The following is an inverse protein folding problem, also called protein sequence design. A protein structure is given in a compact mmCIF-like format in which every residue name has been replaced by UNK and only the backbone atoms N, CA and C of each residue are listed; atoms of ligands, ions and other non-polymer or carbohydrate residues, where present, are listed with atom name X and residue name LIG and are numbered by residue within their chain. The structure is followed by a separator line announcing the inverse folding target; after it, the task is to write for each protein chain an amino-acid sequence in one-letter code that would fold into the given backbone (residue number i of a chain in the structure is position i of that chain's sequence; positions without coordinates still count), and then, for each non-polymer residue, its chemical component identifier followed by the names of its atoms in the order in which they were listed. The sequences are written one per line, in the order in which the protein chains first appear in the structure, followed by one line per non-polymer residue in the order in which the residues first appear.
data_IF_655193941985
#
_entry.id   IF_655193941985
#
_cell.length_a   1.000
_cell.length_b   1.000
_cell.length_c   1.000
_cell.angle_alpha   90.00
_cell.angle_beta   90.00
_cell.angle_gamma   90.00
#
_symmetry.space_group_name_H-M   'P 1'
#
loop_
_entity.id
_entity.type
_entity.pdbx_description
1 polymer ?
#
# COMPACT_ATOMS: atom_id res chain seq x y z
N UNK A 1 16.19 -25.75 9.78
CA UNK A 1 17.71 -25.53 8.74
C UNK A 1 18.57 -24.50 10.42
N UNK A 2 19.54 -25.38 10.72
CA UNK A 2 20.31 -24.15 11.65
C UNK A 2 21.31 -23.92 10.82
N UNK A 3 21.66 -22.42 10.39
CA UNK A 3 22.63 -22.01 9.85
C UNK A 3 23.74 -21.39 10.84
N UNK A 4 24.77 -21.65 10.52
CA UNK A 4 26.41 -20.61 10.81
C UNK A 4 25.87 -18.91 11.38
N UNK A 5 25.56 -18.81 10.02
CA UNK A 5 25.24 -17.18 9.62
C UNK A 5 24.00 -16.87 9.20
N UNK A 6 23.47 -15.83 10.07
CA UNK A 6 22.22 -15.49 9.75
C UNK A 6 22.20 -13.66 9.13
N UNK A 7 21.89 -13.62 8.23
CA UNK A 7 21.69 -12.32 7.44
C UNK A 7 20.16 -11.82 6.87
N UNK A 8 19.93 -10.83 7.62
CA UNK A 8 18.38 -9.98 6.50
C UNK A 8 18.69 -9.29 6.19
N UNK A 9 18.36 -8.73 4.98
CA UNK A 9 17.98 -7.47 3.91
C UNK A 9 16.75 -6.93 3.99
N UNK A 10 16.47 -5.77 4.34
CA UNK A 10 15.08 -4.85 4.86
C UNK A 10 15.58 -3.36 4.30
N UNK A 11 14.81 -2.71 3.69
CA UNK A 11 14.58 -1.49 3.73
C UNK A 11 14.11 -0.64 4.32
N UNK A 12 13.27 -1.75 5.09
CA UNK A 12 12.13 -0.98 5.96
C UNK A 12 11.99 -1.89 7.30
N UNK A 13 12.83 -1.80 8.56
CA UNK A 13 13.25 -3.22 9.42
C UNK A 13 11.48 -3.14 10.29
N UNK A 14 10.94 -1.90 10.00
CA UNK A 14 9.85 -1.73 11.19
C UNK A 14 8.79 -1.59 10.06
N UNK A 15 7.67 -2.27 10.37
CA UNK A 15 6.46 -1.95 9.09
C UNK A 15 5.41 -1.25 9.71
N UNK A 16 4.81 -2.02 11.45
CA UNK A 16 3.53 -1.79 12.02
C UNK A 16 4.03 -1.81 13.13
N UNK A 17 4.49 -2.23 13.91
CA UNK A 17 5.03 -2.57 15.53
C UNK A 17 6.72 -2.87 15.65
N UNK A 18 7.06 -2.28 17.10
CA UNK A 18 8.10 -2.92 17.07
C UNK A 18 8.89 -4.27 17.28
N UNK A 19 7.97 -5.09 17.03
CA UNK A 19 8.07 -6.51 17.26
C UNK A 19 8.57 -7.06 15.57
N UNK A 20 8.20 -6.25 14.98
CA UNK A 20 8.89 -6.69 13.17
C UNK A 20 10.10 -6.27 13.85
N UNK A 21 11.10 -5.67 14.51
CA UNK A 21 12.63 -5.69 14.51
C UNK A 21 12.54 -6.45 15.43
N UNK A 22 12.01 -6.88 16.26
CA UNK A 22 12.65 -7.79 17.36
C UNK A 22 11.97 -9.27 16.85
N UNK A 23 11.45 -9.36 15.82
CA UNK A 23 11.65 -10.96 15.59
C UNK A 23 12.72 -10.83 14.47
N UNK A 24 13.20 -9.45 13.79
CA UNK A 24 14.34 -9.88 13.14
C UNK A 24 15.64 -9.61 13.77
N UNK A 25 15.82 -9.34 14.95
CA UNK A 25 16.90 -9.20 16.11
C UNK A 25 17.02 -10.75 16.44
N UNK A 26 15.69 -11.43 16.57
CA UNK A 26 15.86 -12.58 17.21
C UNK A 26 16.23 -14.12 16.03
N UNK A 27 15.77 -13.68 15.08
CA UNK A 27 16.48 -14.34 13.71
C UNK A 27 18.00 -14.56 13.74
N UNK A 28 18.39 -12.71 13.87
CA UNK A 28 20.05 -13.00 13.22
C UNK A 28 20.42 -13.55 14.57
N UNK A 29 20.54 -13.34 15.84
CA UNK A 29 21.17 -13.26 17.10
C UNK A 29 21.12 -15.14 17.61
N UNK A 30 20.34 -16.14 16.86
CA UNK A 30 19.68 -17.21 17.30
C UNK A 30 20.49 -17.72 18.14
N UNK A 31 19.84 -17.61 19.42
CA UNK A 31 20.67 -18.33 20.76
C UNK A 31 20.94 -19.28 20.58
N UNK A 32 22.12 -20.03 20.80
CA UNK A 32 22.85 -21.45 20.55
C UNK A 32 22.15 -22.25 21.60
N UNK A 33 21.87 -21.77 22.81
CA UNK A 33 20.47 -23.12 24.08
C UNK A 33 18.93 -22.01 24.02
N UNK A 34 18.67 -22.82 24.77
CA UNK A 34 17.29 -22.50 25.00
C UNK A 34 16.65 -21.26 26.28
N UNK A 35 18.21 -20.97 27.35
CA UNK A 35 18.43 -20.55 28.26
C UNK A 35 19.24 -18.83 28.29
N UNK A 36 19.43 -18.35 27.13
CA UNK A 36 20.16 -17.53 26.53
C UNK A 36 19.51 -16.33 26.19
N UNK A 37 18.37 -16.14 25.30
CA UNK A 37 17.80 -14.99 24.70
C UNK A 37 16.46 -14.84 25.48
N UNK A 38 15.86 -13.86 26.04
CA UNK A 38 14.85 -12.94 26.14
C UNK A 38 15.25 -11.13 26.10
N UNK A 39 15.81 -11.46 25.18
CA UNK A 39 16.35 -9.53 25.20
C UNK A 39 15.25 -8.69 24.79
N UNK A 40 13.83 -9.39 24.35
CA UNK A 40 12.77 -8.48 23.99
C UNK A 40 12.52 -7.64 25.08
N UNK A 41 12.00 -8.37 26.48
CA UNK A 41 11.45 -7.46 27.51
C UNK A 41 12.23 -6.15 28.15
N UNK A 42 13.53 -6.28 27.85
CA UNK A 42 14.72 -5.51 28.28
C UNK A 42 14.45 -4.18 27.72
N UNK A 43 14.47 -4.81 26.07
CA UNK A 43 14.75 -3.71 25.26
C UNK A 43 13.16 -3.23 25.04
N UNK A 44 11.98 -3.58 25.31
CA UNK A 44 10.29 -3.03 25.70
C UNK A 44 10.42 -2.14 26.74
N UNK A 45 11.06 -2.78 27.85
CA UNK A 45 10.86 -2.05 28.97
C UNK A 45 11.72 -0.56 29.27
N UNK A 46 12.88 -0.57 28.46
CA UNK A 46 13.56 0.91 27.66
C UNK A 46 12.75 1.77 27.16
N UNK A 47 12.05 1.31 26.48
CA UNK A 47 11.45 2.02 25.39
C UNK A 47 10.09 2.42 25.95
N UNK A 48 9.33 1.69 26.47
CA UNK A 48 8.36 2.43 27.47
C UNK A 48 8.42 3.33 28.50
N UNK A 49 9.73 3.45 28.66
CA UNK A 49 10.47 4.42 29.27
C UNK A 49 10.74 5.64 28.83
N UNK A 50 10.38 5.53 27.83
CA UNK A 50 11.29 6.60 26.71
C UNK A 50 12.70 6.54 26.08
N UNK A 51 13.36 5.49 26.52
CA UNK A 51 14.63 5.11 26.68
C UNK A 51 15.06 4.62 25.53
N UNK A 52 15.62 4.82 23.95
CA UNK A 52 16.41 4.56 23.30
C UNK A 52 17.70 3.83 22.78
N UNK A 53 18.52 4.18 24.03
CA UNK A 53 20.02 3.67 23.82
C UNK A 53 20.12 2.42 23.83
N UNK A 54 19.57 1.60 24.68
CA UNK A 54 19.69 -0.01 24.71
C UNK A 54 19.21 -0.40 23.07
N UNK A 55 18.47 0.01 22.35
CA UNK A 55 18.09 -0.35 21.01
C UNK A 55 19.50 0.00 19.71
N UNK A 56 19.79 1.53 20.08
CA UNK A 56 20.26 2.04 19.12
C UNK A 56 21.77 1.46 19.60
N UNK A 57 22.36 0.99 20.62
CA UNK A 57 23.51 0.13 20.69
C UNK A 57 23.25 -1.33 20.35
N UNK A 58 22.29 -1.66 20.08
CA UNK A 58 22.10 -3.21 19.73
C UNK A 58 22.06 -2.94 18.26
N UNK A 59 21.23 -1.95 17.76
CA UNK A 59 21.03 -2.10 16.32
C UNK A 59 22.57 -1.62 15.76
N UNK A 60 23.30 -0.86 16.37
CA UNK A 60 24.70 0.01 15.94
C UNK A 60 25.83 -1.47 15.31
N UNK A 61 25.44 -2.61 16.13
CA UNK A 61 26.11 -3.64 15.86
C UNK A 61 25.84 -4.72 15.30
N UNK A 62 24.44 -5.02 14.97
CA UNK A 62 23.45 -5.89 14.45
C UNK A 62 23.07 -5.68 12.93
N UNK A 63 23.38 -4.39 12.92
CA UNK A 63 22.69 -3.40 11.18
C UNK A 63 23.31 -2.84 10.70
N UNK A 64 23.62 -2.98 9.22
CA UNK A 64 24.20 -1.94 8.73
C UNK A 64 23.01 -0.66 7.81
N UNK A 65 22.73 -0.09 8.22
CA UNK A 65 21.85 0.73 7.15
C UNK A 65 22.24 2.42 6.85
N UNK A 66 22.65 2.50 5.61
CA UNK A 66 22.59 3.11 4.44
C UNK A 66 21.63 4.92 4.16
N UNK A 67 21.56 5.96 4.18
CA UNK A 67 20.42 6.71 3.73
C UNK A 67 21.17 7.22 2.28
N UNK A 68 20.16 7.17 1.92
CA UNK A 68 20.26 8.01 0.14
C UNK A 68 21.33 9.17 0.25
N UNK A 69 21.11 10.24 1.13
CA UNK A 69 22.31 11.20 1.12
C UNK A 69 23.52 11.18 2.10
N UNK A 70 23.83 9.93 2.44
CA UNK A 70 25.18 10.13 2.62
C UNK A 70 26.49 9.85 1.69
N UNK A 71 26.14 8.80 0.94
CA UNK A 71 27.22 7.76 0.02
C UNK A 71 27.12 8.33 -1.16
N UNK A 72 25.75 8.78 -2.35
CA UNK A 72 25.02 8.61 -3.48
C UNK A 72 25.08 10.55 -3.86
N UNK A 73 26.18 11.07 -4.18
CA UNK A 73 26.38 11.93 -5.32
C UNK A 73 25.46 12.43 -6.12
N UNK A 74 24.40 13.43 -6.01
CA UNK A 74 23.43 13.59 -7.12
C UNK A 74 22.27 12.80 -7.39
N UNK A 75 21.58 12.29 -6.41
CA UNK A 75 20.24 11.81 -6.87
C UNK A 75 19.53 12.82 -7.29
N UNK A 76 18.35 13.02 -8.27
CA UNK A 76 17.03 13.92 -8.29
C UNK A 76 16.37 13.91 -6.84
N UNK A 77 16.28 14.98 -6.52
CA UNK A 77 14.98 15.50 -5.54
C UNK A 77 13.43 14.91 -5.94
N UNK A 78 12.76 14.22 -4.94
CA UNK A 78 11.59 13.55 -5.34
C UNK A 78 11.16 14.68 -4.92
N UNK A 79 10.06 14.93 -5.63
CA UNK A 79 9.04 15.72 -5.24
C UNK A 79 7.80 14.89 -5.02
N UNK A 80 6.49 15.21 -3.89
CA UNK A 80 5.01 15.00 -3.68
C UNK A 80 4.33 15.95 -3.98
N UNK A 81 3.41 15.19 -5.24
CA UNK A 81 2.42 16.40 -5.11
C UNK A 81 0.86 15.99 -5.08
N UNK A 82 0.34 16.03 -4.12
CA UNK A 82 -1.06 15.66 -3.57
C UNK A 82 -2.33 16.40 -4.14
N UNK A 83 -3.16 15.65 -4.68
CA UNK A 83 -4.36 15.77 -5.08
C UNK A 83 -5.54 15.54 -4.51
N UNK A 84 -6.71 16.21 -4.48
CA UNK A 84 -7.77 15.61 -3.80
C UNK A 84 -8.72 15.95 -4.45
N UNK A 85 -9.60 15.00 -5.05
CA UNK A 85 -10.42 14.74 -6.48
C UNK A 85 -11.76 14.26 -5.82
N UNK A 86 -12.57 15.37 -6.22
CA UNK A 86 -14.22 14.95 -6.02
C UNK A 86 -14.89 13.98 -6.29
N UNK A 87 -15.65 12.84 -5.86
CA UNK A 87 -16.32 12.03 -6.65
C UNK A 87 -17.14 12.22 -7.30
N UNK A 88 -17.15 11.70 -8.82
CA UNK A 88 -18.14 11.91 -9.94
C UNK A 88 -19.81 12.10 -9.30
N UNK A 89 -20.52 12.89 -9.24
CA UNK A 89 -22.20 12.91 -8.59
C UNK A 89 -22.51 11.72 -8.45
N UNK A 90 -22.47 10.63 -9.10
CA UNK A 90 -23.06 9.23 -9.44
C UNK A 90 -22.55 8.48 -8.11
N UNK A 91 -21.19 8.47 -7.83
CA UNK A 91 -20.31 8.05 -7.50
C UNK A 91 -20.83 8.43 -6.10
N UNK A 92 -20.70 9.81 -5.76
CA UNK A 92 -20.98 10.51 -4.52
C UNK A 92 -22.10 10.53 -3.93
N UNK A 93 -23.56 9.70 -5.16
CA UNK A 93 -24.56 9.48 -4.24
C UNK A 93 -24.38 8.23 -3.61
N UNK A 94 -23.95 7.21 -4.25
CA UNK A 94 -24.06 6.08 -3.64
C UNK A 94 -22.52 6.18 -2.60
N UNK A 95 -21.49 6.80 -2.01
CA UNK A 95 -20.83 7.00 -1.52
C UNK A 95 -21.68 7.15 -0.07
N UNK A 96 -22.46 8.27 -0.18
CA UNK A 96 -23.63 8.48 0.49
C UNK A 96 -24.73 7.98 1.52
N UNK A 97 -24.99 6.76 0.80
CA UNK A 97 -25.91 5.57 1.02
C UNK A 97 -25.16 5.01 1.99
N UNK A 98 -23.69 4.50 1.40
CA UNK A 98 -22.82 3.73 2.00
C UNK A 98 -22.54 4.13 3.21
N UNK A 99 -22.38 5.47 3.17
CA UNK A 99 -22.08 6.19 4.76
C UNK A 99 -23.19 5.82 5.38
N UNK A 100 -24.06 6.52 5.49
CA UNK A 100 -25.24 6.35 6.18
C UNK A 100 -25.89 4.90 6.48
N UNK A 101 -25.68 4.21 5.85
CA UNK A 101 -25.94 2.30 6.16
C UNK A 101 -24.45 2.03 7.20
N UNK A 102 -23.14 2.24 7.14
CA UNK A 102 -22.19 2.32 8.21
C UNK A 102 -22.54 3.66 9.34
N UNK A 103 -23.03 4.58 9.72
CA UNK A 103 -23.20 5.21 10.75
C UNK A 103 -24.32 4.40 11.35
N UNK A 104 -25.70 3.71 10.77
CA UNK A 104 -26.70 2.80 11.40
C UNK A 104 -26.34 1.85 11.73
N UNK A 105 -24.79 0.97 11.10
CA UNK A 105 -24.28 -0.28 11.29
C UNK A 105 -23.37 -0.42 12.35
N UNK A 106 -22.63 0.91 13.30
CA UNK A 106 -21.72 0.73 13.99
C UNK A 106 -21.65 -0.17 15.52
N UNK A 107 -22.95 -0.81 15.54
CA UNK A 107 -23.19 -1.87 16.83
C UNK A 107 -22.66 -3.24 16.56
N UNK A 108 -21.97 -3.64 15.38
CA UNK A 108 -22.49 -5.05 14.66
C UNK A 108 -21.43 -5.40 14.94
N UNK A 109 -19.79 -4.81 15.99
CA UNK A 109 -18.78 -5.62 15.59
C UNK A 109 -17.82 -5.02 15.30
N UNK A 110 -16.29 -6.04 15.09
CA UNK A 110 -15.28 -4.80 14.58
C UNK A 110 -15.46 -6.09 13.45
N UNK A 111 -15.75 -6.51 12.66
CA UNK A 111 -15.49 -7.59 11.00
C UNK A 111 -16.91 -7.14 10.34
N UNK A 112 -17.84 -6.50 10.89
CA UNK A 112 -18.89 -5.51 10.11
C UNK A 112 -18.30 -3.64 9.88
N UNK A 113 -17.93 -3.43 10.97
CA UNK A 113 -17.00 -2.03 10.86
C UNK A 113 -15.84 -2.00 9.58
N UNK A 114 -15.01 -2.98 9.69
CA UNK A 114 -13.67 -3.14 8.56
C UNK A 114 -14.68 -3.26 7.23
N UNK A 115 -15.44 -4.29 6.64
CA UNK A 115 -16.04 -4.72 5.91
C UNK A 115 -16.62 -3.23 5.52
N UNK A 116 -17.64 -2.45 6.08
CA UNK A 116 -18.33 -0.98 5.60
C UNK A 116 -17.15 -0.47 5.45
N UNK A 117 -15.76 -0.13 5.97
CA UNK A 117 -14.61 0.90 5.62
C UNK A 117 -14.37 0.51 4.36
N UNK A 118 -14.46 -1.09 3.80
CA UNK A 118 -13.48 -1.34 2.90
C UNK A 118 -14.76 -0.77 1.27
N UNK A 119 -15.85 -1.07 1.79
CA UNK A 119 -17.12 -0.53 0.89
C UNK A 119 -16.22 0.55 0.51
N UNK A 120 -16.47 1.86 1.34
CA UNK A 120 -16.59 2.86 1.63
C UNK A 120 -15.23 3.44 0.73
N UNK A 121 -14.21 3.17 1.00
CA UNK A 121 -12.71 2.89 0.22
C UNK A 121 -13.11 2.69 -1.34
N UNK A 122 -13.45 1.20 -1.48
CA UNK A 122 -13.32 0.84 -2.79
C UNK A 122 -14.59 1.76 -3.87
N UNK A 123 -15.67 2.29 -3.12
CA UNK A 123 -16.46 3.03 -4.13
C UNK A 123 -15.64 4.66 -4.14
N UNK A 124 -14.56 4.59 -3.89
CA UNK A 124 -13.90 5.91 -3.93
C UNK A 124 -12.62 5.75 -4.63
N UNK A 125 -12.67 3.94 -5.10
CA UNK A 125 -11.83 3.81 -6.25
C UNK A 125 -12.70 4.08 -7.99
N UNK A 126 -13.45 2.82 -7.91
CA UNK A 126 -14.57 2.58 -8.86
C UNK A 126 -15.79 1.72 -8.40
N UNK A 127 -17.01 2.32 -9.35
CA UNK A 127 -18.02 1.54 -8.92
C UNK A 127 -18.05 0.36 -9.41
N UNK A 128 -17.38 -0.22 -10.11
CA UNK A 128 -17.85 -1.84 -10.51
C UNK A 128 -16.86 -2.65 -9.81
N UNK A 129 -15.78 -2.45 -9.13
CA UNK A 129 -15.42 -2.55 -7.91
C UNK A 129 -16.43 -3.10 -6.37
N UNK A 130 -17.08 -2.08 -6.74
CA UNK A 130 -18.08 -1.74 -5.32
C UNK A 130 -19.25 -2.94 -5.47
N UNK A 131 -19.55 -3.07 -7.10
CA UNK A 131 -20.83 -4.10 -7.35
C UNK A 131 -20.54 -5.59 -6.98
N UNK A 132 -19.45 -5.68 -7.23
CA UNK A 132 -18.93 -7.47 -6.89
C UNK A 132 -18.49 -7.53 -5.82
N UNK A 133 -18.15 -6.47 -4.67
CA UNK A 133 -18.37 -6.85 -3.22
C UNK A 133 -20.02 -6.94 -2.76
N UNK A 134 -20.49 -6.21 -3.33
CA UNK A 134 -22.00 -6.84 -2.85
C UNK A 134 -22.51 -7.44 -3.77
N UNK A 135 -22.28 -7.38 -4.52
CA UNK A 135 -22.67 -8.79 -4.93
C UNK A 135 -22.34 -10.46 -4.09
N UNK A 136 -20.74 -10.46 -4.12
CA UNK A 136 -20.21 -11.16 -3.16
C UNK A 136 -20.78 -11.28 -1.66
N UNK A 137 -21.29 -10.38 -0.95
CA UNK A 137 -22.32 -9.68 -0.15
C UNK A 137 -22.96 -10.90 0.17
N UNK A 138 -24.04 -10.83 -1.01
CA UNK A 138 -25.28 -11.32 -1.26
C UNK A 138 -25.59 -12.26 -0.66
N UNK A 139 -24.17 -13.15 -1.46
CA UNK A 139 -24.22 -14.52 -1.80
C UNK A 139 -23.42 -15.32 -0.47
N UNK A 140 -22.77 -14.50 0.07
CA UNK A 140 -22.50 -14.80 2.16
C UNK A 140 -22.38 -14.08 2.91
N UNK A 141 -23.76 -13.76 3.47
CA UNK A 141 -24.17 -12.39 3.99
C UNK A 141 -23.65 -12.83 5.54
N UNK A 142 -23.20 -13.64 6.39
CA UNK A 142 -22.22 -14.04 7.10
C UNK A 142 -21.02 -14.11 7.32
N UNK A 143 -20.53 -13.71 6.20
CA UNK A 143 -18.89 -14.05 5.87
C UNK A 143 -18.56 -15.82 6.74
N UNK A 144 -19.05 -16.64 6.30
CA UNK A 144 -19.02 -18.22 7.44
C UNK A 144 -18.25 -18.91 6.29
N UNK A 145 -17.57 -18.21 5.56
CA UNK A 145 -17.32 -19.08 4.02
C UNK A 145 -15.41 -19.67 4.71
N UNK A 146 -15.24 -21.15 4.86
CA UNK A 146 -13.84 -21.87 5.13
C UNK A 146 -13.48 -22.46 3.75
N UNK A 147 -13.45 -21.72 2.76
CA UNK A 147 -13.39 -22.54 1.45
C UNK A 147 -12.37 -21.49 1.12
N UNK A 148 -11.11 -21.97 0.29
CA UNK A 148 -10.34 -21.06 -0.68
C UNK A 148 -10.57 -20.58 -2.13
N UNK A 149 -11.84 -20.36 -1.94
CA UNK A 149 -12.68 -19.00 -2.99
C UNK A 149 -12.18 -17.44 -2.75
N UNK A 150 -10.28 -17.34 -3.34
CA UNK A 150 -9.58 -16.49 -3.91
C UNK A 150 -10.97 -15.96 -4.72
N UNK A 151 -11.24 -14.92 -5.22
CA UNK A 151 -12.60 -14.25 -5.54
C UNK A 151 -11.73 -14.34 -7.27
N UNK A 152 -12.36 -15.04 -8.06
CA UNK A 152 -11.51 -15.55 -9.36
C UNK A 152 -11.81 -13.77 -9.83
N UNK A 153 -10.99 -13.63 -10.45
CA UNK A 153 -11.11 -11.81 -10.76
C UNK A 153 -11.30 -12.46 -12.07
N UNK A 154 -12.58 -12.35 -12.88
CA UNK A 154 -12.92 -12.28 -13.86
C UNK A 154 -12.28 -11.04 -14.96
N UNK A 155 -11.30 -11.73 -15.36
CA UNK A 155 -11.08 -9.99 -16.13
C UNK A 155 -11.98 -9.54 -17.25
N UNK A 156 -12.90 -8.96 -16.39
CA UNK A 156 -14.31 -7.87 -17.37
C UNK A 156 -13.88 -7.20 -17.59
N UNK A 157 -14.09 -6.89 -19.19
CA UNK A 157 -13.25 -5.76 -20.08
C UNK A 157 -14.46 -5.01 -19.70
N UNK A 158 -13.99 -3.55 -19.53
CA UNK A 158 -14.71 -1.65 -18.96
C UNK A 158 -14.35 -1.66 -19.97
N UNK A 159 -15.78 -1.00 -20.59
CA UNK A 159 -15.56 0.52 -21.60
C UNK A 159 -14.89 1.64 -21.00
N UNK A 160 -14.75 2.46 -21.74
CA UNK A 160 -14.23 3.88 -21.36
C UNK A 160 -15.08 4.73 -20.43
N UNK A 161 -16.32 5.15 -20.76
CA UNK A 161 -17.10 5.61 -20.03
C UNK A 161 -17.52 5.28 -18.83
N UNK A 162 -17.52 4.08 -18.55
CA UNK A 162 -17.39 3.56 -17.58
C UNK A 162 -16.04 3.71 -16.47
N UNK A 163 -15.27 3.38 -17.33
CA UNK A 163 -13.59 4.00 -16.22
C UNK A 163 -13.59 4.99 -15.74
N UNK A 164 -14.15 5.94 -16.44
CA UNK A 164 -14.07 7.70 -16.81
C UNK A 164 -15.04 7.62 -15.54
N UNK A 165 -15.87 6.75 -14.32
CA UNK A 165 -16.12 7.40 -13.55
C UNK A 165 -15.55 7.33 -12.20
N UNK A 166 -14.37 6.67 -12.10
CA UNK A 166 -13.37 7.18 -11.47
C UNK A 166 -12.64 8.37 -11.56
N UNK A 167 -13.01 9.69 -10.36
CA UNK A 167 -12.21 10.34 -10.76
C UNK A 167 -10.47 10.42 -10.42
N UNK A 168 -10.62 9.37 -9.88
CA UNK A 168 -8.97 8.60 -10.34
C UNK A 168 -8.51 8.76 -11.36
N UNK A 169 -8.80 7.62 -11.79
CA UNK A 169 -8.41 7.34 -13.34
C UNK A 169 -8.59 8.10 -14.55
N UNK A 170 -9.99 9.37 -14.20
CA UNK A 170 -10.41 10.32 -14.99
C UNK A 170 -8.98 11.58 -14.96
N UNK A 171 -8.80 11.58 -14.12
CA UNK A 171 -7.78 12.24 -13.65
C UNK A 171 -6.11 12.13 -13.77
N UNK A 172 -5.88 10.83 -13.52
CA UNK A 172 -4.61 10.12 -14.28
C UNK A 172 -4.53 10.40 -15.81
N UNK A 173 -5.51 10.32 -16.49
CA UNK A 173 -5.91 10.01 -17.51
C UNK A 173 -5.41 11.70 -18.36
N UNK A 174 -6.19 12.57 -17.78
CA UNK A 174 -5.80 13.75 -18.16
C UNK A 174 -4.71 14.44 -17.86
N UNK A 175 -3.88 13.82 -16.49
CA UNK A 175 -2.56 14.80 -16.05
C UNK A 175 -2.15 13.69 -17.17
N UNK A 176 -1.94 12.83 -17.52
CA UNK A 176 -0.81 11.46 -19.05
C UNK A 176 -0.94 12.76 -20.05
N UNK A 177 -2.64 12.70 -20.54
CA UNK A 177 -2.59 13.45 -21.97
C UNK A 177 -1.71 14.87 -21.57
N UNK A 178 -2.10 15.68 -20.69
CA UNK A 178 -1.14 16.94 -20.40
C UNK A 178 0.18 16.86 -21.24
N UNK A 179 1.00 15.98 -20.00
CA UNK A 179 2.33 15.80 -20.26
C UNK A 179 2.84 15.56 -21.62
N UNK A 180 2.24 15.41 -23.06
CA UNK A 180 2.51 14.27 -23.57
C UNK A 180 3.16 13.26 -23.91
N UNK A 181 3.58 12.78 -22.58
CA UNK A 181 4.19 11.39 -22.33
C UNK A 181 2.88 10.21 -21.57
N UNK A 182 2.64 9.29 -22.34
CA UNK A 182 2.22 8.43 -21.17
C UNK A 182 0.80 8.01 -21.19
N UNK A 183 -0.15 6.84 -21.03
CA UNK A 183 -1.32 6.73 -21.80
C UNK A 183 -1.83 5.27 -21.11
N UNK A 184 -2.43 5.80 -20.19
CA UNK A 184 -3.39 4.78 -19.01
C UNK A 184 -4.48 3.30 -19.40
N UNK A 185 -3.57 1.87 -19.38
CA UNK A 185 -4.10 0.52 -18.94
C UNK A 185 -5.59 0.19 -19.60
N UNK A 186 -6.43 0.00 -19.76
CA UNK A 186 -8.04 0.05 -19.67
C UNK A 186 -8.87 0.81 -20.94
N UNK A 187 -8.50 1.84 -20.60
CA UNK A 187 -8.52 3.13 -21.77
C UNK A 187 -7.39 3.38 -22.74
N UNK A 188 -6.70 2.36 -22.75
CA UNK A 188 -5.38 2.35 -23.80
C UNK A 188 -5.76 1.09 -24.67
N UNK A 189 -6.12 0.19 -24.42
CA UNK A 189 -6.35 -0.56 -25.46
C UNK A 189 -7.32 -0.32 -26.56
N UNK A 190 -8.28 0.65 -25.94
CA UNK A 190 -8.68 1.39 -26.79
C UNK A 190 -8.19 3.14 -27.23
N UNK A 191 -7.33 3.22 -26.89
CA UNK A 191 -6.12 4.55 -27.50
C UNK A 191 -4.83 4.12 -27.83
N UNK A 192 -4.70 3.01 -28.40
CA UNK A 192 -3.10 1.92 -28.49
C UNK A 192 -2.48 2.48 -27.91
N UNK A 193 -2.19 1.76 -26.23
CA UNK A 193 -1.00 2.31 -25.61
C UNK A 193 -0.88 0.52 -24.90
N UNK A 194 0.52 0.47 -25.08
CA UNK A 194 1.07 -0.79 -23.83
C UNK A 194 1.20 -0.98 -22.63
N UNK A 195 0.57 -1.54 -21.52
CA UNK A 195 0.27 -1.38 -20.05
C UNK A 195 1.23 -2.77 -20.10
N UNK A 196 2.40 -3.11 -18.92
CA UNK A 196 2.89 -4.15 -18.56
C UNK A 196 2.13 -4.22 -16.96
N UNK A 197 1.52 -5.10 -16.71
CA UNK A 197 1.46 -5.60 -15.60
C UNK A 197 1.84 -6.19 -14.37
N UNK A 198 1.98 -5.63 -13.10
CA UNK A 198 2.87 -6.30 -12.28
C UNK A 198 2.20 -6.79 -10.86
N UNK A 199 1.84 -8.01 -10.91
CA UNK A 199 0.93 -8.07 -9.71
C UNK A 199 1.66 -9.19 -8.85
N UNK A 200 1.67 -9.60 -7.64
CA UNK A 200 2.36 -10.16 -6.92
C UNK A 200 1.65 -12.25 -6.93
N UNK A 201 0.92 -11.88 -7.65
CA UNK A 201 0.35 -13.27 -7.97
C UNK A 201 0.78 -14.02 -9.49
N UNK A 202 1.75 -12.82 -9.82
CA UNK A 202 2.52 -13.42 -11.19
C UNK A 202 4.02 -14.21 -11.03
N UNK A 203 4.20 -14.79 -11.67
CA UNK A 203 5.67 -16.09 -11.44
C UNK A 203 6.84 -14.84 -11.50
N UNK A 204 7.49 -15.17 -10.78
CA UNK A 204 9.02 -14.19 -11.19
C UNK A 204 9.13 -14.46 -12.84
N UNK A 205 9.38 -15.38 -13.49
CA UNK A 205 9.63 -15.37 -14.93
C UNK A 205 8.58 -14.17 -15.75
N UNK A 206 7.03 -14.07 -15.46
CA UNK A 206 6.33 -13.10 -16.11
C UNK A 206 6.40 -11.93 -15.62
N UNK A 207 6.76 -11.94 -14.58
CA UNK A 207 7.21 -10.48 -13.55
C UNK A 207 8.75 -10.13 -14.40
N UNK A 208 9.75 -10.71 -14.66
CA UNK A 208 11.07 -10.69 -15.44
C UNK A 208 10.48 -10.30 -16.77
N UNK A 209 9.78 -10.89 -17.51
CA UNK A 209 9.04 -10.51 -19.03
C UNK A 209 8.46 -9.31 -19.06
N UNK A 210 7.70 -8.63 -18.01
CA UNK A 210 6.98 -7.68 -17.72
C UNK A 210 7.95 -6.78 -17.81
N UNK A 211 8.81 -6.93 -16.75
CA UNK A 211 9.85 -5.24 -16.52
C UNK A 211 10.80 -5.37 -17.90
N UNK A 212 11.22 -6.76 -18.19
CA UNK A 212 11.94 -6.48 -19.55
C UNK A 212 11.42 -5.83 -21.19
N UNK A 213 9.59 -5.81 -20.98
CA UNK A 213 9.29 -5.20 -21.91
C UNK A 213 9.24 -3.63 -21.44
N UNK A 214 9.44 -3.56 -20.39
CA UNK A 214 9.01 -1.82 -19.94
C UNK A 214 10.10 -1.39 -20.23
N UNK A 215 11.55 -1.72 -19.78
CA UNK A 215 12.79 -1.34 -20.09
C UNK A 215 13.11 -1.12 -21.50
N UNK A 216 12.48 -2.27 -22.43
CA UNK A 216 13.03 -1.93 -23.51
C UNK A 216 11.85 -1.69 -24.98
N UNK A 217 10.96 -1.60 -24.64
CA UNK A 217 9.61 -1.30 -25.40
C UNK A 217 9.32 -0.13 -25.27
N UNK A 218 9.47 1.17 -26.30
CA UNK A 218 9.48 2.71 -25.94
C UNK A 218 7.75 2.64 -26.16
N UNK A 219 7.41 1.79 -26.55
CA UNK A 219 5.57 2.01 -26.81
C UNK A 219 4.80 1.65 -25.13
N UNK A 220 5.92 0.55 -24.60
CA UNK A 220 5.73 0.12 -23.02
C UNK A 220 5.42 1.29 -22.15
N UNK A 221 4.95 2.30 -22.25
CA UNK A 221 4.94 3.92 -21.25
C UNK A 221 4.88 4.06 -19.79
N UNK A 222 4.22 2.37 -19.40
CA UNK A 222 3.30 2.93 -18.32
C UNK A 222 3.30 1.75 -17.39
N UNK A 223 4.21 1.02 -16.29
CA UNK A 223 3.92 -0.56 -15.66
C UNK A 223 2.98 -0.05 -14.97
N UNK A 224 1.97 -0.49 -14.45
CA UNK A 224 0.45 -0.94 -13.33
C UNK A 224 1.15 -1.97 -12.31
N UNK A 225 1.17 -1.76 -11.31
CA UNK A 225 1.42 -2.81 -10.07
C UNK A 225 0.70 -2.42 -9.27
N UNK A 226 0.41 -3.32 -8.16
CA UNK A 226 -0.31 -3.24 -6.71
C UNK A 226 1.31 -2.68 -6.25
N UNK A 227 0.83 -2.16 -4.85
CA UNK A 227 1.63 -1.60 -4.01
C UNK A 227 2.26 -2.72 -3.01
N UNK A 228 2.15 -3.90 -2.47
CA UNK A 228 2.53 -4.93 -2.60
C UNK A 228 3.42 -5.49 -3.50
N UNK A 229 3.15 -5.94 -4.77
CA UNK A 229 3.87 -6.32 -5.04
C UNK A 229 5.09 -5.25 -5.92
N UNK A 230 5.35 -4.22 -5.46
CA UNK A 230 5.95 -2.93 -5.74
C UNK A 230 7.02 -2.89 -4.52
N UNK A 231 6.56 -3.44 -3.72
CA UNK A 231 7.43 -3.36 -2.62
C UNK A 231 8.74 -4.79 -2.08
N UNK A 232 8.43 -5.50 -3.35
CA UNK A 232 9.18 -6.79 -3.65
C UNK A 232 10.80 -6.61 -4.06
N UNK A 233 11.10 -5.13 -4.43
CA UNK A 233 12.04 -4.80 -4.97
C UNK A 233 12.69 -4.63 -6.31
N UNK A 234 11.64 -4.39 -7.13
CA UNK A 234 11.50 -4.13 -8.87
C UNK A 234 12.23 -3.33 -8.87
N UNK A 235 13.23 -3.24 -9.74
CA UNK A 235 13.62 -2.60 -10.69
C UNK A 235 13.10 -1.83 -11.90
N UNK A 236 13.01 -0.34 -11.09
CA UNK A 236 11.80 0.53 -12.60
C UNK A 236 12.76 1.85 -12.65
N UNK A 237 14.04 1.99 -12.55
CA UNK A 237 14.67 3.09 -12.79
C UNK A 237 14.41 3.94 -14.09
N UNK A 238 14.05 3.22 -14.88
CA UNK A 238 13.74 3.94 -16.52
C UNK A 238 12.04 4.77 -15.98
N UNK A 239 11.61 4.71 -15.33
CA UNK A 239 10.52 5.71 -14.65
C UNK A 239 10.78 7.00 -14.15
N UNK A 240 10.08 7.59 -14.38
CA UNK A 240 10.75 9.30 -13.71
C UNK A 240 9.33 10.09 -12.70
N UNK A 241 7.76 9.45 -13.14
CA UNK A 241 6.90 9.50 -12.48
C UNK A 241 6.21 8.28 -11.73
N UNK A 242 5.67 8.72 -10.68
CA UNK A 242 4.62 7.48 -9.85
C UNK A 242 3.50 8.08 -9.44
N UNK A 243 2.56 7.22 -9.83
CA UNK A 243 0.99 7.42 -9.86
C UNK A 243 0.57 6.75 -8.39
N UNK A 244 0.27 7.40 -7.67
CA UNK A 244 -0.50 6.43 -6.05
C UNK A 244 -1.36 6.80 -6.15
N UNK A 245 -2.46 5.51 -6.53
CA UNK A 245 -4.03 5.75 -6.07
C UNK A 245 -4.44 5.48 -4.86
N UNK A 246 -3.92 6.08 -3.78
CA UNK A 246 -4.23 5.89 -2.33
C UNK A 246 -5.55 6.72 -1.65
N UNK A 247 -5.44 5.89 -0.17
CA UNK A 247 -6.42 6.89 0.19
C UNK A 247 -5.41 8.52 0.64
N UNK A 248 -5.81 9.39 0.97
CA UNK A 248 -5.07 10.66 1.45
C UNK A 248 -4.46 10.43 2.98
N UNK A 249 -3.30 10.14 2.73
CA UNK A 249 -3.14 10.34 4.11
C UNK A 249 -3.69 11.52 5.54
N UNK A 250 -4.23 10.90 7.00
CA UNK A 250 -4.95 11.86 7.63
C UNK A 250 -4.69 13.19 7.73
N UNK A 251 -3.32 13.40 7.32
CA UNK A 251 -2.49 14.55 7.71
C UNK A 251 -2.58 15.77 6.94
N UNK A 252 -3.62 15.21 5.68
CA UNK A 252 -4.25 16.22 4.81
C UNK A 252 -5.26 16.79 5.38
N UNK A 253 -6.11 16.26 5.75
CA UNK A 253 -7.42 16.82 6.06
C UNK A 253 -7.30 17.91 7.09
N UNK A 254 -8.00 19.08 7.12
CA UNK A 254 -7.85 19.78 7.67
C UNK A 254 -9.04 19.41 9.11
N UNK A 255 -9.61 18.80 8.97
CA UNK A 255 -10.88 18.52 9.94
C UNK A 255 -10.17 17.35 11.14
N UNK A 256 -9.44 16.46 10.65
CA UNK A 256 -8.36 15.76 11.82
C UNK A 256 -7.43 16.59 12.11
N UNK A 257 -6.73 17.31 11.95
CA UNK A 257 -6.34 18.24 13.34
C UNK A 257 -6.98 18.49 14.32
N UNK A 258 -8.53 18.94 14.24
CA UNK A 258 -9.70 19.38 15.06
C UNK A 258 -9.86 18.10 16.09
N UNK A 259 -9.74 16.61 15.29
CA UNK A 259 -9.88 15.11 16.24
C UNK A 259 -9.07 15.31 17.11
N UNK A 260 -7.70 15.48 16.94
CA UNK A 260 -6.72 14.65 17.71
C UNK A 260 -6.56 15.47 18.74
N UNK A 261 -6.94 17.09 18.78
CA UNK A 261 -6.80 17.63 20.40
C UNK A 261 -8.05 17.02 21.39
N UNK A 262 -8.87 16.00 21.27
CA UNK A 262 -10.05 15.19 21.82
C UNK A 262 -9.93 14.30 22.41
N UNK A 263 -8.76 13.51 21.44
CA UNK A 263 -8.16 12.08 22.37
C UNK A 263 -6.86 12.34 22.57
N UNK A 264 -6.67 12.00 23.89
CA UNK A 264 -5.59 11.95 24.79
C UNK A 264 -4.81 10.48 24.39
N UNK A 265 -3.88 10.32 23.42
CA UNK A 265 -3.28 9.45 23.07
C UNK A 265 -2.64 9.24 22.17
N UNK A 266 -2.93 9.93 20.73
CA UNK A 266 -2.26 9.87 19.41
C UNK A 266 -0.46 11.04 19.57
N UNK A 267 -0.27 11.18 20.30
CA UNK A 267 0.92 11.81 19.84
C UNK A 267 1.97 11.31 19.09
N UNK A 268 1.66 11.41 17.50
CA UNK A 268 2.95 11.01 16.58
C UNK A 268 3.35 12.57 16.37
N UNK A 269 5.01 12.80 17.19
CA UNK A 269 5.52 13.99 17.14
C UNK A 269 6.57 13.50 15.69
N UNK A 270 6.60 14.68 15.30
CA UNK A 270 7.49 14.82 13.76
C UNK A 270 8.47 14.64 14.50
N UNK A 271 9.04 13.41 13.80
CA UNK A 271 11.05 13.63 14.23
C UNK A 271 10.85 14.21 12.61
N UNK A 272 12.23 15.37 12.40
CA UNK A 272 12.53 16.10 11.74
C UNK A 272 13.48 14.95 10.55
#
# INVERSE_FOLDING_TARGET
LLSSRQICLTGTPIHNTIYDLLGIISFITQPQSADQDNWSPFILSSLSKGCNDILHLALRHLSLRHTKTTHLESLPTISHHYELLPLNPTMQQEYSTLYEEFLSSKSKGPGEFFRNINKLQICCNHHIMLNTIVEADLEDPEGRSTQDNSPTITRTIVDVETCMMSSKIAHLLQSLMKNKQTRIGIALAHHSILSAQIDGTFTAQVQEKALKNFFNNPECEAPISSIAAAETGLNITCANIAFLMVRAPPKLYPEFRTLTSTFPGAQLEPSH
#
